data_IF_070726906949
#
_entry.id   IF_070726906949
#
_cell.length_a   1.000
_cell.length_b   1.000
_cell.length_c   1.000
_cell.angle_alpha   90.00
_cell.angle_beta   90.00
_cell.angle_gamma   90.00
#
_symmetry.space_group_name_H-M   'P 1'
#
loop_
_entity.id
_entity.type
_entity.pdbx_description
1 polymer ?
#
# COMPACT_ATOMS: atom_id res chain seq x y z
N UNK A 1 5.28 -3.83 -7.10
CA UNK A 1 5.23 -2.89 -6.73
C UNK A 1 3.85 -2.63 -6.81
N UNK A 2 3.11 -2.17 -5.58
CA UNK A 2 1.86 -1.96 -5.16
C UNK A 2 0.77 -0.60 -5.07
N UNK A 3 0.56 -0.67 -5.98
CA UNK A 3 -0.27 1.24 -6.50
C UNK A 3 -1.52 1.34 -7.29
N UNK A 4 -2.25 0.21 -7.34
CA UNK A 4 -3.56 0.44 -8.00
C UNK A 4 -4.68 -0.24 -6.67
N UNK A 5 -5.86 0.21 -6.88
CA UNK A 5 -7.02 -0.04 -6.37
C UNK A 5 -8.29 0.08 -7.26
N UNK A 6 -9.23 -1.22 -7.44
CA UNK A 6 -9.84 -1.17 -8.04
C UNK A 6 -11.11 0.46 -8.46
N UNK A 7 -10.83 0.99 -7.59
CA UNK A 7 -11.39 2.38 -7.68
C UNK A 7 -9.84 3.42 -8.17
N UNK A 8 -8.80 3.29 -8.14
CA UNK A 8 -7.31 4.03 -8.35
C UNK A 8 -6.67 3.08 -9.53
N UNK A 9 -7.02 3.08 -10.68
CA UNK A 9 -5.91 3.13 -11.94
C UNK A 9 -5.24 3.89 -12.13
N UNK A 10 -5.33 4.39 -13.44
CA UNK A 10 -4.31 5.81 -13.53
C UNK A 10 -4.80 6.84 -13.05
N UNK A 11 -5.65 7.28 -11.62
CA UNK A 11 -5.46 8.42 -10.87
C UNK A 11 -5.19 7.48 -9.33
N UNK A 12 -4.44 8.07 -9.14
CA UNK A 12 -3.56 7.18 -8.08
C UNK A 12 -3.86 8.26 -6.74
N UNK A 13 -4.65 9.12 -6.98
CA UNK A 13 -4.62 10.37 -5.97
C UNK A 13 -6.22 9.44 -4.97
N UNK A 14 -6.76 9.04 -5.87
CA UNK A 14 -8.23 8.21 -5.40
C UNK A 14 -7.99 6.87 -4.67
N UNK A 15 -6.67 6.65 -4.39
CA UNK A 15 -6.28 5.54 -3.25
C UNK A 15 -6.86 5.68 -2.06
N UNK A 16 -7.25 4.55 -1.30
CA UNK A 16 -8.36 4.75 -0.09
C UNK A 16 -7.25 3.99 1.13
N UNK A 17 -6.27 3.15 0.51
CA UNK A 17 -5.27 2.21 1.93
C UNK A 17 -4.40 3.17 2.16
N UNK A 18 -4.40 3.34 3.11
CA UNK A 18 -3.83 4.24 4.67
C UNK A 18 -3.09 3.98 5.31
N UNK A 19 -2.06 4.28 5.81
CA UNK A 19 -0.91 4.07 6.80
C UNK A 19 -1.03 4.40 8.23
N UNK A 20 -1.29 3.62 9.06
CA UNK A 20 -0.71 4.38 10.76
C UNK A 20 0.28 4.61 11.20
N UNK A 21 1.18 5.43 11.59
CA UNK A 21 1.97 5.62 12.19
C UNK A 21 2.13 4.75 13.50
N UNK A 22 3.40 3.90 13.68
CA UNK A 22 3.87 2.92 14.61
C UNK A 22 4.87 3.94 15.22
N UNK A 23 4.84 3.65 17.21
CA UNK A 23 5.54 4.27 17.92
C UNK A 23 6.88 4.04 17.30
N UNK A 24 7.56 2.86 16.27
CA UNK A 24 9.01 2.88 16.10
C UNK A 24 8.98 3.35 14.13
N UNK A 25 9.04 4.34 13.92
CA UNK A 25 8.83 5.13 12.70
C UNK A 25 8.04 4.34 11.05
N UNK A 26 7.61 3.24 11.53
CA UNK A 26 7.52 1.74 10.85
C UNK A 26 6.10 2.36 10.33
N UNK A 27 5.35 2.01 9.41
CA UNK A 27 3.68 2.50 8.64
C UNK A 27 3.02 1.24 8.70
N UNK A 28 2.04 0.68 9.34
CA UNK A 28 1.43 -0.16 9.15
C UNK A 28 0.22 -0.06 8.62
N UNK A 29 -0.18 -0.85 7.14
CA UNK A 29 -1.52 -0.56 6.71
C UNK A 29 -2.68 -0.88 7.46
N UNK A 30 -3.49 0.01 7.20
CA UNK A 30 -4.97 -0.48 7.92
C UNK A 30 -5.46 -1.49 7.54
N UNK A 31 -5.67 -1.17 6.05
CA UNK A 31 -6.08 -2.51 5.25
C UNK A 31 -5.34 -2.67 4.05
N UNK A 32 -4.99 -3.96 4.04
CA UNK A 32 -4.36 -4.98 3.38
C UNK A 32 -5.15 -5.58 1.95
N UNK A 33 -5.08 -4.75 0.98
CA UNK A 33 -6.44 -5.19 -0.26
C UNK A 33 -5.03 -6.19 -0.75
N UNK A 34 -5.58 -7.26 -1.46
CA UNK A 34 -4.75 -8.09 -2.30
C UNK A 34 -4.95 -7.88 -3.67
N UNK A 35 -4.34 -6.60 -4.12
CA UNK A 35 -3.79 -6.08 -5.59
C UNK A 35 -2.66 -6.83 -6.21
N UNK A 36 -1.97 -7.95 -5.99
CA UNK A 36 -0.90 -7.84 -7.10
C UNK A 36 -1.03 -9.29 -8.00
N UNK A 37 -0.42 -9.14 -9.15
CA UNK A 37 0.85 -10.26 -9.67
C UNK A 37 1.99 -10.34 -9.37
N UNK A 38 2.28 -11.78 -8.96
CA UNK A 38 3.67 -12.19 -8.29
C UNK A 38 3.60 -11.69 -6.87
N UNK A 39 2.71 -11.80 -6.44
CA UNK A 39 2.69 -11.21 -4.48
C UNK A 39 3.69 -12.07 -3.63
N UNK A 40 3.46 -13.38 -4.25
CA UNK A 40 4.26 -14.48 -3.83
C UNK A 40 4.96 -15.80 -4.57
N UNK A 41 6.10 -15.98 -4.51
CA UNK A 41 6.32 -16.97 -4.90
C UNK A 41 7.59 -17.01 -4.52
N UNK A 42 8.17 -18.80 -5.18
CA UNK A 42 9.09 -19.19 -4.01
C UNK A 42 10.84 -19.10 -4.88
N UNK A 43 11.01 -18.29 -5.92
CA UNK A 43 12.48 -17.99 -6.78
C UNK A 43 13.44 -17.05 -5.58
N UNK A 44 12.63 -16.95 -4.48
CA UNK A 44 13.68 -16.16 -3.78
C UNK A 44 13.72 -16.27 -2.15
N UNK A 45 14.04 -15.92 -1.02
CA UNK A 45 13.75 -16.49 0.42
C UNK A 45 13.21 -14.95 0.59
N UNK A 46 13.43 -13.70 0.01
CA UNK A 46 12.60 -12.18 0.43
C UNK A 46 11.83 -11.32 -0.89
N UNK A 47 10.82 -11.00 -0.79
CA UNK A 47 10.24 -10.03 -1.59
C UNK A 47 10.14 -8.51 -0.60
N UNK A 48 10.40 -7.99 -1.81
CA UNK A 48 10.33 -6.27 -1.14
C UNK A 48 9.32 -6.00 -1.67
N UNK A 49 8.12 -5.61 -0.98
CA UNK A 49 7.11 -5.09 -1.49
C UNK A 49 7.33 -3.45 -1.36
N UNK A 50 7.31 -2.68 -2.17
CA UNK A 50 6.69 -1.34 -2.21
C UNK A 50 5.11 -0.74 -2.83
N UNK A 51 4.82 -0.22 -1.52
CA UNK A 51 3.66 -0.03 -1.37
C UNK A 51 3.45 1.45 -1.33
N UNK A 52 2.26 1.74 -2.25
CA UNK A 52 1.68 3.31 -1.84
C UNK A 52 0.76 3.33 -0.78
N UNK A 53 0.65 4.21 -0.30
CA UNK A 53 -0.56 4.45 0.72
C UNK A 53 -0.67 5.79 1.43
N UNK A 54 -1.91 6.19 1.42
CA UNK A 54 -2.27 7.26 1.71
C UNK A 54 -1.76 7.94 3.55
N UNK A 55 -0.86 8.72 4.07
CA UNK A 55 -0.71 9.30 5.38
C UNK A 55 -2.14 9.28 6.23
N UNK A 56 -2.44 8.92 6.87
CA UNK A 56 -4.02 9.01 7.62
C UNK A 56 -3.36 10.62 8.06
N UNK A 57 -2.34 11.75 8.42
CA UNK A 57 -2.54 12.52 9.14
C UNK A 57 -2.59 13.64 7.94
N UNK A 58 -3.07 13.58 6.54
CA UNK A 58 -3.02 14.21 5.36
C UNK A 58 -4.03 14.84 5.63
N UNK A 59 -4.65 16.22 5.71
CA UNK A 59 -5.94 16.64 5.23
C UNK A 59 -6.61 15.82 3.95
N UNK A 60 -7.65 15.41 4.30
CA UNK A 60 -8.53 15.22 2.56
C UNK A 60 -9.19 16.83 2.25
N UNK A 61 -8.53 16.66 1.06
CA UNK A 61 -9.05 18.42 0.11
C UNK A 61 -10.31 17.94 -0.68
#
# INVERSE_FOLDING_TARGET
MNLTEPQAGSDLSAIRASAIPTDDEALSPERSENLFYLREHDLTSNIVHLVLLEHQTRPKA
#
